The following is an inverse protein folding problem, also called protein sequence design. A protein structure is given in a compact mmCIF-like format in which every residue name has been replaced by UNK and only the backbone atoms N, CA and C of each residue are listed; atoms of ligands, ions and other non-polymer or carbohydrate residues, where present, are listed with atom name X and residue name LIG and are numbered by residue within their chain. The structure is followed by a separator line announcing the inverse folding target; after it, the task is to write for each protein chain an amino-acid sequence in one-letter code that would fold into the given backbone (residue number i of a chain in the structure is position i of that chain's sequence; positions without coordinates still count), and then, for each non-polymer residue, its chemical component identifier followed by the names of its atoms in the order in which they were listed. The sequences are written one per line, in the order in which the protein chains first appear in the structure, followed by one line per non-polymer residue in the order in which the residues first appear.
data_IF_646987831319
#
_entry.id   IF_646987831319
#
_cell.length_a   1.000
_cell.length_b   1.000
_cell.length_c   1.000
_cell.angle_alpha   90.00
_cell.angle_beta   90.00
_cell.angle_gamma   90.00
#
_symmetry.space_group_name_H-M   'P 1'
#
loop_
_entity.id
_entity.type
_entity.pdbx_description
1 polymer ?
#
# COMPACT_ATOMS: atom_id res chain seq x y z
N UNK A 1 29.22 -3.82 -9.41
CA UNK A 1 29.24 -4.36 -10.55
C UNK A 1 29.11 -2.83 -11.47
N UNK A 2 30.38 -2.34 -12.17
CA UNK A 2 29.97 -1.24 -13.40
C UNK A 2 29.35 -2.66 -14.54
N UNK A 3 28.31 -1.73 -15.42
CA UNK A 3 27.72 -1.80 -16.08
C UNK A 3 28.45 -0.76 -17.24
N UNK A 4 28.63 -1.01 -18.79
CA UNK A 4 29.38 -0.52 -19.71
C UNK A 4 28.27 0.41 -20.28
N UNK A 5 27.92 1.70 -20.83
CA UNK A 5 27.07 1.94 -21.22
C UNK A 5 26.33 1.33 -22.11
N UNK A 6 26.80 0.86 -23.69
CA UNK A 6 26.32 0.04 -24.52
C UNK A 6 25.49 -0.96 -23.55
N UNK A 7 25.83 -2.20 -22.31
CA UNK A 7 24.91 -2.44 -21.70
C UNK A 7 23.81 -2.28 -20.51
N UNK A 8 23.48 -0.69 -20.86
CA UNK A 8 22.75 -0.14 -19.83
C UNK A 8 21.71 0.51 -20.80
N UNK A 9 20.27 0.54 -19.83
CA UNK A 9 19.25 1.54 -20.82
C UNK A 9 19.62 3.08 -20.43
N UNK A 10 19.32 3.64 -22.04
CA UNK A 10 20.04 5.01 -22.32
C UNK A 10 18.44 6.28 -21.51
N UNK A 11 18.58 6.70 -20.99
CA UNK A 11 17.55 7.92 -20.16
C UNK A 11 17.61 9.25 -21.27
N UNK A 12 18.06 9.16 -22.38
CA UNK A 12 18.40 10.44 -23.29
C UNK A 12 19.02 11.75 -22.79
N UNK A 13 19.48 11.35 -21.63
CA UNK A 13 20.10 12.77 -20.69
C UNK A 13 21.65 12.64 -20.49
N UNK A 14 22.45 11.70 -21.06
CA UNK A 14 23.98 11.80 -20.95
C UNK A 14 24.29 11.34 -19.98
N UNK A 15 23.35 11.98 -18.77
CA UNK A 15 24.44 11.47 -17.04
C UNK A 15 24.08 10.25 -16.30
N UNK A 16 22.81 9.22 -16.81
CA UNK A 16 22.63 8.32 -15.99
C UNK A 16 21.77 7.53 -16.97
N UNK A 17 22.03 6.55 -16.35
CA UNK A 17 21.27 4.98 -17.49
C UNK A 17 20.61 4.36 -16.17
N UNK A 18 19.71 3.07 -16.61
CA UNK A 18 19.31 2.46 -16.17
C UNK A 18 19.61 0.88 -16.13
N UNK A 19 19.73 0.02 -14.86
CA UNK A 19 19.97 -1.34 -15.54
C UNK A 19 18.74 -2.30 -15.74
N UNK A 20 19.43 -3.02 -17.14
CA UNK A 20 18.52 -3.07 -18.40
C UNK A 20 17.22 -4.77 -17.53
N UNK A 21 17.82 -5.11 -16.20
CA UNK A 21 16.60 -5.18 -15.46
C UNK A 21 15.23 -4.59 -15.52
N UNK A 22 15.69 -3.21 -15.51
CA UNK A 22 14.17 -2.08 -15.54
C UNK A 22 13.52 -1.91 -17.02
N UNK A 23 14.26 -2.93 -17.96
CA UNK A 23 13.81 -2.77 -19.58
C UNK A 23 12.18 -2.46 -19.38
N UNK A 24 11.64 -3.72 -18.86
CA UNK A 24 9.75 -2.88 -18.87
C UNK A 24 9.46 -1.59 -18.61
N UNK A 25 10.11 -0.57 -18.12
CA UNK A 25 10.08 0.70 -17.65
C UNK A 25 9.94 1.43 -18.88
N UNK A 26 10.57 1.04 -19.82
CA UNK A 26 11.04 1.95 -20.96
C UNK A 26 9.53 1.95 -22.19
N UNK A 27 8.79 0.62 -21.96
CA UNK A 27 7.50 0.78 -22.72
C UNK A 27 6.66 1.80 -22.26
N UNK A 28 6.68 2.62 -21.31
CA UNK A 28 6.18 3.64 -20.19
C UNK A 28 7.37 4.89 -20.14
N UNK A 29 8.42 5.21 -20.19
CA UNK A 29 8.75 5.94 -20.61
C UNK A 29 9.15 6.52 -21.64
N UNK A 30 9.81 5.98 -22.71
CA UNK A 30 10.21 6.04 -24.07
C UNK A 30 9.24 7.19 -24.68
N UNK A 31 10.01 8.39 -25.23
CA UNK A 31 9.16 9.13 -25.93
C UNK A 31 10.41 9.79 -27.11
N UNK A 32 10.44 10.69 -28.03
CA UNK A 32 10.41 11.40 -28.89
C UNK A 32 11.59 12.68 -28.00
N UNK A 33 11.03 13.22 -27.08
CA UNK A 33 11.30 14.37 -26.09
C UNK A 33 12.13 13.71 -25.51
N UNK A 34 12.36 12.57 -24.69
CA UNK A 34 12.97 12.35 -23.53
C UNK A 34 14.39 11.74 -24.20
N UNK A 35 14.35 10.43 -24.90
CA UNK A 35 15.18 9.60 -25.38
C UNK A 35 14.95 9.25 -27.28
N UNK A 36 14.38 10.08 -27.74
CA UNK A 36 14.42 9.77 -29.16
C UNK A 36 13.72 8.32 -29.48
N UNK A 37 13.32 7.61 -28.57
CA UNK A 37 12.76 6.61 -29.26
C UNK A 37 11.32 6.79 -29.12
N UNK A 38 10.23 5.86 -29.73
CA UNK A 38 9.01 5.93 -29.79
C UNK A 38 8.12 5.46 -28.49
N UNK A 39 7.02 5.96 -28.06
CA UNK A 39 6.67 5.72 -26.73
C UNK A 39 5.74 7.12 -26.31
N UNK A 40 5.33 6.99 -25.19
CA UNK A 40 4.10 7.38 -24.43
C UNK A 40 4.60 8.77 -24.00
N UNK A 41 5.75 8.38 -22.93
CA UNK A 41 6.71 9.43 -21.75
C UNK A 41 5.49 9.34 -20.36
N UNK A 42 4.72 8.37 -20.25
CA UNK A 42 3.78 8.58 -19.03
C UNK A 42 4.88 8.50 -17.93
N UNK A 43 6.18 7.80 -17.66
CA UNK A 43 7.09 8.11 -16.71
C UNK A 43 8.39 9.23 -16.57
N UNK A 44 8.23 9.59 -15.57
CA UNK A 44 8.88 10.47 -15.13
C UNK A 44 10.33 9.66 -14.16
N UNK A 45 11.27 9.91 -14.25
CA UNK A 45 12.27 9.26 -13.62
C UNK A 45 13.47 10.29 -12.75
N UNK A 46 13.69 10.42 -11.42
CA UNK A 46 14.15 11.45 -10.70
C UNK A 46 15.37 11.33 -10.65
N UNK A 47 16.60 11.51 -10.69
CA UNK A 47 18.07 11.17 -10.20
C UNK A 47 18.97 11.89 -9.15
N UNK A 48 19.44 11.17 -8.42
CA UNK A 48 20.49 11.65 -7.81
C UNK A 48 19.64 12.13 -5.92
N UNK A 49 18.52 11.66 -6.26
CA UNK A 49 17.54 11.66 -4.73
C UNK A 49 18.17 11.06 -3.71
N UNK A 50 18.70 12.50 -2.67
CA UNK A 50 19.25 11.55 -1.64
C UNK A 50 19.21 12.94 -0.31
N UNK A 51 19.43 13.06 0.77
CA UNK A 51 19.66 14.13 1.77
C UNK A 51 20.98 13.97 2.38
N UNK A 52 21.57 15.34 3.06
CA UNK A 52 22.51 15.46 3.45
C UNK A 52 23.09 14.10 4.64
N UNK A 53 24.46 14.30 5.05
CA UNK A 53 24.71 13.10 5.70
C UNK A 53 23.85 12.09 6.45
N UNK A 54 23.87 11.30 5.29
CA UNK A 54 23.40 10.23 5.22
C UNK A 54 23.36 9.00 6.19
N UNK A 55 22.98 8.23 6.65
CA UNK A 55 22.58 7.16 7.75
C UNK A 55 23.48 6.18 7.02
N UNK A 56 24.96 6.07 7.97
CA UNK A 56 25.53 4.29 7.69
C UNK A 56 24.51 3.31 8.33
N UNK A 57 23.72 3.67 9.06
CA UNK A 57 23.01 2.28 9.60
C UNK A 57 21.61 2.29 8.89
N UNK A 58 21.37 0.94 8.35
CA UNK A 58 19.68 0.33 7.46
C UNK A 58 18.80 1.08 8.10
N UNK A 59 18.79 0.92 9.26
CA UNK A 59 17.50 0.90 10.28
C UNK A 59 17.22 2.28 9.77
N UNK A 60 17.97 3.26 10.55
CA UNK A 60 18.14 4.52 10.62
C UNK A 60 17.68 5.52 9.22
N UNK A 61 18.09 5.01 8.17
CA UNK A 61 18.38 5.16 6.66
C UNK A 61 17.06 5.11 6.46
N UNK A 62 16.12 3.62 6.97
CA UNK A 62 15.29 3.32 6.36
C UNK A 62 14.08 4.10 7.14
N UNK A 63 14.32 4.45 8.43
CA UNK A 63 13.44 5.60 9.11
C UNK A 63 12.98 6.79 8.31
N UNK A 64 14.05 7.53 8.20
CA UNK A 64 13.82 8.51 7.56
C UNK A 64 13.76 8.52 5.78
N UNK A 65 13.46 7.87 5.29
CA UNK A 65 13.02 7.59 4.36
C UNK A 65 11.68 7.74 4.20
N UNK A 66 10.79 6.49 5.45
CA UNK A 66 9.44 6.71 5.37
C UNK A 66 8.92 7.31 6.55
N UNK A 67 9.49 8.45 7.11
CA UNK A 67 9.06 9.69 8.03
C UNK A 67 9.64 10.83 6.94
N UNK A 68 10.00 11.29 5.73
CA UNK A 68 10.81 12.33 5.06
C UNK A 68 11.55 13.31 6.41
N UNK A 69 11.91 12.79 7.46
CA UNK A 69 12.28 14.20 8.13
C UNK A 69 14.33 13.00 8.63
N UNK A 70 14.73 13.46 7.56
CA UNK A 70 16.32 12.74 7.88
C UNK A 70 16.88 13.80 9.08
N UNK A 71 17.58 12.77 9.69
CA UNK A 71 17.81 13.28 11.32
C UNK A 71 16.82 12.98 12.48
N UNK A 72 15.61 12.75 12.10
CA UNK A 72 15.04 12.61 13.66
C UNK A 72 14.47 11.14 13.41
N UNK A 73 15.35 10.25 14.76
CA UNK A 73 15.39 9.17 15.20
C UNK A 73 13.30 8.72 15.97
N UNK A 74 13.35 10.15 15.92
CA UNK A 74 11.86 9.98 17.40
C UNK A 74 10.47 10.39 16.43
N UNK A 75 10.67 10.89 15.34
CA UNK A 75 9.54 11.41 14.66
C UNK A 75 8.98 10.02 13.67
N UNK A 76 8.10 9.27 14.79
CA UNK A 76 7.73 7.67 14.21
C UNK A 76 6.10 7.37 13.50
N UNK A 77 5.87 9.18 12.89
CA UNK A 77 4.61 9.28 11.79
C UNK A 77 5.55 9.10 10.32
N UNK A 78 4.82 8.84 10.11
CA UNK A 78 5.08 8.33 8.40
C UNK A 78 4.70 9.57 7.13
N UNK A 79 5.40 10.12 6.91
CA UNK A 79 4.97 10.66 5.48
C UNK A 79 3.97 10.42 5.00
N UNK A 80 3.26 9.77 4.29
CA UNK A 80 2.20 9.18 3.88
C UNK A 80 1.24 9.36 5.02
N UNK A 81 1.50 9.05 6.16
CA UNK A 81 0.49 8.95 7.40
C UNK A 81 -0.12 10.76 7.27
N UNK A 82 1.25 11.60 7.36
CA UNK A 82 1.01 12.93 7.25
C UNK A 82 0.24 13.46 6.12
N UNK A 83 0.34 12.96 5.08
CA UNK A 83 0.12 13.38 4.14
C UNK A 83 -1.96 13.09 4.25
N UNK A 84 -1.76 11.72 4.50
CA UNK A 84 -3.79 11.39 4.65
C UNK A 84 -3.97 11.89 5.27
N UNK A 85 -3.64 12.46 6.92
CA UNK A 85 -4.61 13.33 7.96
C UNK A 85 -4.49 14.84 7.58
N UNK A 86 -3.62 15.10 6.72
CA UNK A 86 -3.82 16.64 5.93
C UNK A 86 -4.78 17.13 4.94
N UNK A 87 -5.34 15.65 4.56
CA UNK A 87 -6.16 15.83 3.29
C UNK A 87 -7.36 15.34 3.08
N UNK A 88 -7.51 13.73 4.26
CA UNK A 88 -8.54 13.31 4.74
C UNK A 88 -9.05 13.12 6.35
N UNK A 89 -10.13 13.57 6.34
CA UNK A 89 -10.61 13.61 7.77
C UNK A 89 -10.65 11.82 8.14
N UNK A 90 -10.00 11.58 9.02
CA UNK A 90 -10.06 10.25 9.39
C UNK A 90 -10.96 9.76 10.60
N UNK A 91 -12.10 10.97 11.07
CA UNK A 91 -13.19 10.77 11.85
C UNK A 91 -13.84 10.51 11.15
N UNK A 92 -13.97 10.64 9.72
CA UNK A 92 -15.34 9.88 9.27
C UNK A 92 -15.04 8.36 9.22
N UNK A 93 -16.21 7.93 8.68
CA UNK A 93 -16.53 6.49 8.87
C UNK A 93 -16.34 5.70 6.99
N UNK A 94 -16.63 7.00 6.30
CA UNK A 94 -16.41 6.88 4.88
C UNK A 94 -14.89 6.56 4.26
N UNK A 95 -14.67 7.12 5.53
CA UNK A 95 -12.95 7.47 5.21
C UNK A 95 -11.87 6.15 5.91
N UNK A 96 -12.50 5.33 6.32
CA UNK A 96 -11.91 4.13 7.61
C UNK A 96 -11.02 3.46 6.85
N UNK A 97 -11.20 3.31 5.54
CA UNK A 97 -9.77 2.59 4.21
C UNK A 97 -9.14 3.64 3.42
N UNK A 98 -9.26 4.59 4.02
CA UNK A 98 -8.88 5.63 3.19
C UNK A 98 -7.25 5.41 2.52
N UNK A 99 -6.62 4.67 3.61
CA UNK A 99 -5.00 3.96 2.82
C UNK A 99 -5.14 2.98 3.88
N UNK A 100 -3.74 1.60 3.27
CA UNK A 100 -3.56 0.47 4.39
C UNK A 100 -2.60 -0.08 3.63
N UNK A 101 -2.33 -0.78 4.45
CA UNK A 101 -0.27 -1.55 4.34
C UNK A 101 -1.01 -3.22 4.19
N UNK A 102 -0.45 -3.72 2.91
CA UNK A 102 -0.69 -5.42 2.56
C UNK A 102 0.92 -5.64 3.05
N UNK A 103 1.03 -6.06 4.52
CA UNK A 103 2.42 -6.46 4.91
C UNK A 103 2.38 -7.02 6.20
N UNK A 104 3.02 -7.62 6.68
CA UNK A 104 2.95 -8.52 7.91
C UNK A 104 3.23 -7.58 9.38
N UNK A 105 3.99 -6.82 8.87
CA UNK A 105 4.01 -5.29 9.98
C UNK A 105 3.37 -4.05 9.38
N UNK A 106 3.23 -3.23 10.68
CA UNK A 106 2.84 -2.17 9.83
C UNK A 106 4.47 -0.94 9.37
N UNK A 107 3.69 -0.40 8.40
CA UNK A 107 5.07 0.36 7.89
C UNK A 107 5.25 1.62 8.79
N UNK A 108 6.27 1.96 8.77
CA UNK A 108 6.42 3.26 9.46
C UNK A 108 6.27 4.55 8.74
N UNK A 109 5.85 4.37 7.25
CA UNK A 109 5.74 5.17 6.29
C UNK A 109 3.57 5.50 6.11
N UNK A 110 2.89 4.85 7.00
CA UNK A 110 1.80 4.53 6.90
C UNK A 110 1.42 4.78 8.91
N UNK A 111 2.44 4.94 9.81
CA UNK A 111 2.35 4.98 10.79
C UNK A 111 2.03 6.43 11.69
N UNK A 112 0.97 6.09 12.53
CA UNK A 112 0.49 7.45 13.25
C UNK A 112 -0.45 7.04 14.57
N UNK A 113 -0.51 8.51 14.91
CA UNK A 113 -1.91 8.30 15.81
C UNK A 113 -3.25 7.49 15.68
N UNK A 114 -3.69 7.99 14.47
CA UNK A 114 -4.93 7.60 14.26
C UNK A 114 -4.19 5.92 13.21
N UNK A 115 -5.02 5.10 13.50
CA UNK A 115 -4.74 3.69 12.98
C UNK A 115 -5.20 3.55 11.57
N UNK A 116 -4.44 2.94 10.89
CA UNK A 116 -4.62 2.67 9.37
C UNK A 116 -4.52 1.01 9.36
N UNK A 117 -5.57 0.81 8.43
CA UNK A 117 -5.57 -0.99 8.22
C UNK A 117 -4.25 -1.60 7.86
N UNK A 118 -3.68 -2.28 8.82
CA UNK A 118 -2.30 -3.49 7.97
C UNK A 118 -2.80 -4.97 7.98
N UNK A 119 -2.78 -5.93 7.05
CA UNK A 119 -2.84 -7.03 6.67
C UNK A 119 -1.76 -7.46 5.61
N UNK A 120 -1.91 -9.06 5.56
CA UNK A 120 -1.23 -9.82 4.89
C UNK A 120 -2.33 -10.51 3.92
N UNK A 121 -2.81 -10.44 3.95
CA UNK A 121 -4.33 -10.72 2.66
C UNK A 121 -5.49 -9.78 3.06
N UNK A 122 -6.24 -9.07 2.49
CA UNK A 122 -7.56 -8.61 2.50
C UNK A 122 -8.69 -9.11 3.21
N UNK A 123 -8.63 -10.99 2.07
CA UNK A 123 -9.79 -11.71 2.72
C UNK A 123 -9.31 -11.98 3.95
N UNK A 124 -8.46 -12.30 4.63
CA UNK A 124 -8.19 -12.92 6.06
C UNK A 124 -7.84 -11.52 7.15
N UNK A 125 -8.44 -10.00 6.38
CA UNK A 125 -9.05 -8.83 7.88
C UNK A 125 -10.58 -9.35 7.61
N UNK A 126 -10.53 -10.43 8.95
CA UNK A 126 -11.90 -11.44 9.01
C UNK A 126 -11.83 -11.69 10.45
N UNK A 127 -13.02 -11.91 10.83
CA UNK A 127 -13.23 -12.81 12.60
C UNK A 127 -12.68 -13.96 12.24
N UNK A 128 -12.07 -14.75 12.86
CA UNK A 128 -11.72 -16.53 12.83
C UNK A 128 -13.31 -17.18 12.71
N UNK A 129 -13.37 -17.22 11.72
CA UNK A 129 -14.70 -18.55 11.42
C UNK A 129 -15.17 -18.88 10.15
N UNK A 130 -16.63 -19.31 10.01
CA UNK A 130 -17.21 -19.37 8.66
C UNK A 130 -17.47 -17.89 8.48
N UNK A 131 -18.00 -17.72 7.48
CA UNK A 131 -18.28 -16.72 6.67
C UNK A 131 -19.55 -16.49 7.31
N UNK A 132 -20.91 -16.89 7.59
CA UNK A 132 -22.04 -17.11 8.12
C UNK A 132 -21.70 -16.45 9.87
N UNK A 133 -20.20 -16.90 10.26
CA UNK A 133 -20.39 -16.74 11.97
C UNK A 133 -19.60 -15.21 12.17
N UNK A 134 -18.96 -14.78 10.65
CA UNK A 134 -18.30 -13.05 10.31
C UNK A 134 -19.31 -12.42 10.06
N UNK A 135 -20.28 -13.17 9.19
CA UNK A 135 -21.87 -12.05 8.85
C UNK A 135 -22.49 -11.81 10.24
N UNK A 136 -22.82 -12.75 10.99
CA UNK A 136 -23.39 -12.24 12.39
C UNK A 136 -22.78 -11.85 13.51
N UNK A 137 -20.97 -12.00 13.85
CA UNK A 137 -20.45 -11.17 14.48
C UNK A 137 -20.36 -9.44 14.11
N UNK A 138 -20.09 -9.68 12.80
CA UNK A 138 -20.30 -8.03 11.98
C UNK A 138 -21.61 -7.73 12.63
N UNK A 139 -22.53 -8.07 12.09
CA UNK A 139 -24.27 -8.14 12.66
C UNK A 139 -24.35 -7.13 11.70
N UNK A 140 -25.36 -6.17 11.95
CA UNK A 140 -26.30 -4.74 11.22
C UNK A 140 -26.09 -3.59 11.85
N UNK A 141 -26.54 -2.57 11.64
CA UNK A 141 -26.52 -1.14 12.31
C UNK A 141 -27.60 -0.32 12.59
N UNK A 142 -28.12 -0.47 13.82
CA UNK A 142 -29.14 0.19 14.44
C UNK A 142 -30.20 1.11 13.58
N UNK A 143 -31.46 0.52 13.39
CA UNK A 143 -32.50 0.89 11.99
C UNK A 143 -32.80 -0.03 11.00
N UNK A 144 -31.66 -0.75 10.75
CA UNK A 144 -31.68 -1.26 9.42
C UNK A 144 -32.53 -2.32 9.46
N UNK A 145 -33.05 -3.35 10.80
CA UNK A 145 -34.04 -4.51 11.05
C UNK A 145 -35.50 -3.93 11.75
N UNK A 146 -36.16 -3.77 11.49
CA UNK A 146 -37.14 -3.42 12.56
C UNK A 146 -37.26 -4.78 13.46
N UNK A 147 -36.89 -5.94 13.83
CA UNK A 147 -36.55 -6.37 14.49
C UNK A 147 -36.04 -6.92 15.36
N UNK A 148 -34.47 -5.70 15.24
CA UNK A 148 -33.44 -5.17 16.01
C UNK A 148 -33.27 -4.14 15.56
N UNK A 149 -33.71 -3.49 16.85
CA UNK A 149 -34.00 -2.18 16.78
C UNK A 149 -32.19 -1.23 16.85
N UNK A 150 -31.63 -1.73 17.59
CA UNK A 150 -30.37 -1.55 18.41
C UNK A 150 -29.39 -1.82 17.30
N UNK A 151 -30.19 -2.79 16.19
CA UNK A 151 -28.75 -3.74 15.62
C UNK A 151 -28.05 -4.83 16.22
N UNK A 152 -27.45 -5.70 15.42
CA UNK A 152 -26.80 -6.92 16.04
C UNK A 152 -24.97 -6.20 15.73
N UNK A 153 -24.33 -6.98 16.76
CA UNK A 153 -22.80 -7.32 16.32
C UNK A 153 -22.18 -6.31 17.03
N UNK A 154 -20.89 -6.33 15.96
CA UNK A 154 -19.79 -5.00 16.22
C UNK A 154 -20.96 -3.51 15.59
N UNK A 155 -21.45 -3.68 14.59
CA UNK A 155 -22.04 -2.77 14.24
C UNK A 155 -23.04 -2.00 14.74
N UNK A 156 -23.93 -3.45 15.42
CA UNK A 156 -24.78 -2.87 16.57
C UNK A 156 -24.18 -2.22 17.31
N UNK A 157 -23.24 -2.68 18.29
CA UNK A 157 -22.61 -2.39 19.08
C UNK A 157 -21.96 -0.82 19.21
N UNK A 158 -21.29 -0.78 18.21
CA UNK A 158 -20.73 0.72 17.84
C UNK A 158 -21.83 2.00 16.84
N UNK A 159 -22.53 1.25 16.33
CA UNK A 159 -23.75 2.24 15.40
C UNK A 159 -24.01 3.39 16.31
N UNK A 160 -24.79 2.88 17.42
CA UNK A 160 -25.34 3.79 18.08
C UNK A 160 -25.00 4.93 18.56
N UNK A 161 -25.25 5.75 19.81
CA UNK A 161 -24.49 7.07 20.43
C UNK A 161 -23.73 6.61 21.20
N UNK A 162 -22.62 7.52 21.21
CA UNK A 162 -20.91 7.22 21.50
C UNK A 162 -21.62 7.20 23.05
N UNK A 163 -21.97 8.33 23.58
CA UNK A 163 -22.46 8.44 25.01
C UNK A 163 -23.92 8.07 25.55
N UNK A 164 -23.75 6.71 26.32
CA UNK A 164 -24.70 6.04 26.98
C UNK A 164 -24.22 6.22 28.51
N UNK A 165 -25.17 6.36 29.43
CA UNK A 165 -25.25 6.58 30.78
C UNK A 165 -24.45 5.55 31.68
N UNK A 166 -24.89 4.08 31.27
CA UNK A 166 -24.55 3.14 31.76
C UNK A 166 -23.34 2.42 31.29
N UNK A 167 -22.15 3.19 30.16
CA UNK A 167 -21.17 2.96 29.43
C UNK A 167 -20.24 3.86 29.14
N UNK A 168 -19.45 3.96 30.93
CA UNK A 168 -18.32 4.97 30.52
C UNK A 168 -17.37 4.89 30.00
N UNK A 169 -17.22 3.72 29.36
CA UNK A 169 -15.72 3.20 28.70
C UNK A 169 -15.89 3.29 27.07
N UNK A 170 -17.24 3.30 26.53
CA UNK A 170 -17.82 3.83 25.67
C UNK A 170 -17.25 4.51 24.53
N UNK A 171 -17.39 6.03 25.25
CA UNK A 171 -16.53 7.07 24.47
C UNK A 171 -15.52 7.03 24.17
N UNK A 172 -14.59 6.43 24.71
CA UNK A 172 -12.90 5.77 24.51
C UNK A 172 -12.68 5.02 23.31
N UNK A 173 -13.76 3.63 23.01
CA UNK A 173 -13.62 2.48 22.26
C UNK A 173 -14.68 2.86 20.93
N UNK A 174 -15.60 3.43 21.45
CA UNK A 174 -16.68 3.72 20.00
C UNK A 174 -15.73 4.06 19.00
N UNK A 175 -15.52 5.18 18.85
CA UNK A 175 -14.87 5.53 17.48
C UNK A 175 -13.79 4.68 16.60
N UNK A 176 -12.78 3.77 17.75
CA UNK A 176 -12.33 2.81 17.09
C UNK A 176 -13.29 1.47 16.67
N UNK A 177 -13.98 1.03 17.36
CA UNK A 177 -15.36 0.17 17.06
C UNK A 177 -15.41 0.36 15.98
N UNK A 178 -16.64 1.94 15.79
CA UNK A 178 -17.28 2.06 14.15
C UNK A 178 -16.04 2.17 13.34
N UNK A 179 -14.49 2.46 12.96
CA UNK A 179 -13.82 2.32 12.07
C UNK A 179 -13.60 0.85 11.74
N UNK A 180 -13.11 -0.01 12.79
CA UNK A 180 -13.19 -1.29 12.91
C UNK A 180 -14.11 -1.87 11.88
N UNK A 181 -15.39 -1.51 12.21
CA UNK A 181 -16.68 -2.37 11.93
C UNK A 181 -16.71 -1.99 10.32
N UNK A 182 -16.37 -0.65 9.59
CA UNK A 182 -16.86 -0.12 8.46
C UNK A 182 -14.90 -0.65 7.69
N UNK A 183 -14.34 -0.67 8.18
CA UNK A 183 -13.00 -1.18 7.42
C UNK A 183 -13.61 -3.01 7.43
N UNK A 184 -13.69 -3.98 8.18
CA UNK A 184 -14.13 -4.91 8.05
C UNK A 184 -15.43 -5.31 7.02
N UNK A 185 -16.39 -4.06 7.41
CA UNK A 185 -17.11 -4.78 6.45
C UNK A 185 -16.49 -4.13 4.72
N UNK A 186 -15.60 -3.18 4.49
CA UNK A 186 -15.52 -2.37 2.95
C UNK A 186 -14.40 -3.57 2.45
N UNK A 187 -13.62 -4.14 3.19
CA UNK A 187 -12.46 -5.53 2.86
C UNK A 187 -13.48 -6.74 2.82
N UNK A 188 -14.11 -7.47 3.21
CA UNK A 188 -15.71 -8.34 3.00
C UNK A 188 -16.21 -8.05 1.75
N UNK A 189 -16.90 -6.85 1.07
CA UNK A 189 -17.34 -6.58 0.06
C UNK A 189 -16.27 -6.31 -0.96
N UNK A 190 -15.32 -5.89 -1.25
CA UNK A 190 -14.03 -5.72 -2.15
C UNK A 190 -13.47 -7.23 -2.72
N UNK A 191 -13.56 -8.30 -1.26
CA UNK A 191 -12.95 -9.61 -1.49
C UNK A 191 -14.24 -10.81 -1.95
N UNK A 192 -15.38 -10.34 -1.77
CA UNK A 192 -16.58 -11.18 -2.19
C UNK A 192 -16.57 -12.06 -3.78
N UNK A 193 -15.90 -11.33 -4.98
CA UNK A 193 -15.82 -11.96 -5.93
C UNK A 193 -14.35 -11.74 -6.47
N UNK A 194 -13.91 -12.87 -7.40
CA UNK A 194 -12.21 -12.85 -7.75
C UNK A 194 -12.29 -11.49 -8.60
N UNK A 195 -11.10 -11.12 -8.33
CA UNK A 195 -10.58 -10.04 -9.03
C UNK A 195 -10.10 -10.53 -10.27
N UNK A 196 -9.81 -9.95 -11.43
CA UNK A 196 -9.06 -10.23 -12.89
C UNK A 196 -9.04 -8.96 -12.81
N UNK A 197 -7.18 -8.90 -13.62
CA UNK A 197 -6.86 -7.71 -14.12
C UNK A 197 -6.94 -7.48 -15.34
N UNK A 198 -7.55 -5.97 -15.63
CA UNK A 198 -8.04 -5.29 -16.93
C UNK A 198 -6.91 -4.78 -17.60
N UNK A 199 -7.16 -4.65 -18.76
CA UNK A 199 -6.42 -3.88 -19.96
C UNK A 199 -5.06 -4.09 -20.14
N UNK A 200 -4.93 -5.55 -19.68
CA UNK A 200 -4.05 -6.75 -20.10
C UNK A 200 -3.07 -6.48 -19.05
N UNK A 201 -2.89 -6.07 -17.71
CA UNK A 201 -2.18 -5.89 -16.65
C UNK A 201 -1.72 -7.58 -16.16
N UNK A 202 -0.54 -7.81 -16.36
CA UNK A 202 0.32 -8.92 -15.93
C UNK A 202 1.42 -8.31 -14.84
N UNK A 203 0.68 -9.06 -13.15
CA UNK A 203 1.51 -8.91 -12.15
C UNK A 203 3.12 -9.83 -12.04
N UNK A 204 3.91 -9.61 -11.58
CA UNK A 204 4.67 -10.30 -11.35
C UNK A 204 4.32 -11.17 -10.36
N UNK A 205 5.36 -12.82 -10.66
CA UNK A 205 4.77 -13.61 -9.69
C UNK A 205 5.59 -13.92 -8.73
N UNK A 206 5.25 -14.66 -7.70
CA UNK A 206 5.15 -14.72 -6.10
C UNK A 206 4.37 -13.80 -5.54
N UNK A 207 4.85 -14.20 -4.14
CA UNK A 207 4.00 -13.03 -3.04
C UNK A 207 4.03 -11.65 -3.43
N UNK A 208 4.99 -10.83 -3.91
CA UNK A 208 4.91 -9.71 -4.22
C UNK A 208 3.82 -9.48 -5.70
N UNK A 209 3.96 -9.92 -6.34
CA UNK A 209 2.88 -9.50 -7.51
C UNK A 209 1.59 -10.15 -7.15
N UNK A 210 1.38 -10.76 -6.23
CA UNK A 210 0.27 -11.07 -5.69
C UNK A 210 -0.66 -9.83 -4.86
N UNK A 211 0.42 -9.73 -4.19
CA UNK A 211 0.08 -8.09 -3.11
C UNK A 211 -0.32 -6.75 -4.15
N UNK A 212 0.59 -6.80 -4.96
CA UNK A 212 0.35 -5.81 -6.41
C UNK A 212 -1.19 -6.21 -7.02
N UNK A 213 -1.70 -7.44 -6.66
CA UNK A 213 -2.88 -7.67 -7.81
C UNK A 213 -4.28 -7.09 -6.57
N UNK A 214 -3.34 -7.47 -5.24
CA UNK A 214 -5.16 -7.10 -4.25
C UNK A 214 -4.46 -5.73 -4.35
N UNK A 215 -3.81 -5.03 -4.09
CA UNK A 215 -3.75 -3.41 -4.17
C UNK A 215 -4.57 -3.02 -5.09
N UNK A 216 -4.54 -3.84 -6.20
CA UNK A 216 -5.10 -3.27 -7.55
C UNK A 216 -6.80 -3.12 -7.11
N UNK A 217 -6.81 -4.09 -6.93
CA UNK A 217 -8.05 -5.01 -6.55
C UNK A 217 -8.74 -3.85 -5.91
N UNK A 218 -8.51 -3.52 -4.70
CA UNK A 218 -8.38 -2.55 -3.47
C UNK A 218 -8.63 -0.90 -4.17
N UNK A 219 -8.01 -0.76 -4.66
CA UNK A 219 -8.15 0.69 -5.61
C UNK A 219 -9.54 0.74 -6.42
N UNK A 220 -9.68 -0.52 -7.04
CA UNK A 220 -10.94 -0.55 -7.80
C UNK A 220 -12.23 -0.67 -7.03
N UNK A 221 -12.24 -1.01 -5.82
CA UNK A 221 -13.73 -1.72 -4.61
C UNK A 221 -13.74 -0.91 -3.69
N UNK A 222 -12.77 0.05 -3.39
CA UNK A 222 -12.72 0.84 -2.47
C UNK A 222 -12.50 2.42 -2.30
N UNK A 223 -12.30 2.96 -1.85
CA UNK A 223 -12.00 4.76 -1.36
C UNK A 223 -10.59 4.56 -1.25
N UNK A 224 -9.66 3.54 -1.01
CA UNK A 224 -7.97 4.12 -0.78
C UNK A 224 -7.54 4.76 -1.60
N UNK A 225 -6.59 5.46 -1.42
CA UNK A 225 -5.94 6.32 -1.82
C UNK A 225 -4.44 5.98 -1.82
N UNK A 226 -4.35 4.95 -0.95
CA UNK A 226 -2.86 4.87 -0.56
C UNK A 226 -2.78 3.44 -0.07
N UNK A 227 -2.03 2.30 -0.61
CA UNK A 227 -1.49 1.13 -0.40
C UNK A 227 0.20 0.72 -0.26
N UNK A 228 0.35 0.78 0.97
CA UNK A 228 1.76 0.04 1.50
C UNK A 228 1.99 -0.97 0.98
N UNK A 229 3.39 -1.38 0.71
CA UNK A 229 3.14 -2.61 0.08
C UNK A 229 5.42 -2.81 0.66
N UNK A 230 5.63 -4.09 0.77
CA UNK A 230 7.02 -4.13 0.79
C UNK A 230 7.21 -5.45 -0.20
N UNK A 231 8.82 -5.39 -0.78
CA UNK A 231 9.58 -6.27 -1.73
C UNK A 231 10.57 -6.46 -0.65
N UNK A 232 10.63 -7.42 -0.16
CA UNK A 232 12.20 -8.01 0.59
C UNK A 232 13.27 -8.67 -1.22
N UNK A 233 14.47 -8.74 -0.46
CA UNK A 233 15.60 -9.42 -0.69
C UNK A 233 16.73 -8.77 -1.75
N UNK A 234 16.77 -7.33 -1.38
CA UNK A 234 17.71 -6.61 -2.13
C UNK A 234 19.20 -6.85 -1.15
N UNK A 235 19.00 -7.46 0.13
CA UNK A 235 20.50 -7.82 0.62
C UNK A 235 20.93 -8.62 -0.09
N UNK A 236 21.62 -9.06 -1.51
CA UNK A 236 22.12 -9.70 -1.81
C UNK A 236 23.49 -10.50 -1.46
N UNK A 237 23.74 -11.00 -0.07
CA UNK A 237 25.23 -11.30 -0.07
C UNK A 237 26.10 -12.28 -0.70
N UNK A 238 25.26 -12.99 -1.94
CA UNK A 238 25.77 -14.07 -2.66
C UNK A 238 25.01 -13.72 -3.82
N UNK A 239 25.74 -13.72 -5.01
CA UNK A 239 24.43 -13.59 -6.26
C UNK A 239 24.05 -12.62 -6.83
N UNK A 240 24.25 -11.31 -6.22
CA UNK A 240 23.91 -10.29 -6.53
C UNK A 240 23.36 -10.30 -8.29
N UNK A 241 24.93 -10.29 -8.86
CA UNK A 241 25.19 -10.79 -10.13
C UNK A 241 25.48 -9.42 -10.61
N UNK A 242 25.41 -8.98 -12.04
CA UNK A 242 25.05 -7.71 -12.83
C UNK A 242 24.29 -7.76 -13.75
N UNK A 243 24.30 -8.27 -15.37
CA UNK A 243 23.47 -8.48 -16.47
C UNK A 243 22.34 -9.53 -16.00
N UNK A 244 22.89 -10.17 -15.20
CA UNK A 244 22.20 -10.73 -14.74
C UNK A 244 22.08 -11.45 -13.40
N UNK A 245 21.59 -12.47 -12.32
CA UNK A 245 21.25 -13.14 -11.26
C UNK A 245 20.34 -11.91 -10.14
N UNK A 246 20.37 -12.13 -9.32
CA UNK A 246 19.21 -11.58 -8.00
C UNK A 246 18.87 -10.21 -8.58
N UNK A 247 19.49 -9.54 -8.06
CA UNK A 247 19.53 -8.07 -8.17
C UNK A 247 18.49 -7.72 -9.25
N UNK A 248 18.97 -8.22 -10.70
CA UNK A 248 18.48 -8.24 -12.12
C UNK A 248 16.87 -8.28 -12.00
N UNK A 249 16.68 -9.56 -11.61
CA UNK A 249 15.07 -10.14 -10.73
C UNK A 249 14.46 -9.48 -10.29
N UNK A 250 14.83 -8.91 -8.84
CA UNK A 250 14.21 -8.14 -8.34
C UNK A 250 13.71 -6.64 -9.05
N UNK A 251 14.86 -5.99 -9.95
CA UNK A 251 14.63 -4.65 -10.52
C UNK A 251 13.43 -5.00 -11.66
N UNK A 252 13.66 -6.01 -12.33
CA UNK A 252 12.44 -7.09 -13.18
C UNK A 252 11.09 -6.77 -12.18
N UNK A 253 10.55 -7.48 -11.26
CA UNK A 253 9.57 -7.43 -10.34
C UNK A 253 8.83 -5.86 -10.34
N UNK A 254 9.87 -4.98 -9.83
CA UNK A 254 9.85 -3.58 -9.87
C UNK A 254 9.05 -3.02 -11.31
N UNK A 255 9.93 -3.51 -12.06
CA UNK A 255 9.54 -2.85 -13.37
C UNK A 255 8.09 -3.03 -13.87
N UNK A 256 7.93 -4.89 -13.72
CA UNK A 256 6.79 -5.09 -14.20
C UNK A 256 5.71 -4.92 -13.34
N UNK A 257 5.94 -4.30 -12.27
CA UNK A 257 4.71 -3.70 -11.18
C UNK A 257 4.12 -2.21 -11.84
N UNK A 258 5.31 -1.38 -12.33
CA UNK A 258 4.73 -0.13 -12.64
C UNK A 258 4.42 -0.50 -13.60
N UNK A 259 4.54 -1.21 -14.88
CA UNK A 259 3.79 -1.77 -16.04
C UNK A 259 2.15 -1.90 -15.95
N UNK A 260 2.15 -3.15 -14.58
CA UNK A 260 0.93 -3.68 -14.49
C UNK A 260 0.26 -2.25 -13.96
N UNK A 261 0.46 -1.48 -13.20
CA UNK A 261 -0.28 -0.32 -12.97
C UNK A 261 -0.58 0.71 -13.67
N UNK A 262 -0.03 0.58 -15.01
CA UNK A 262 0.15 1.45 -16.05
C UNK A 262 -0.80 1.22 -16.84
N UNK A 263 -1.12 -0.02 -16.90
CA UNK A 263 -2.22 -0.80 -17.95
C UNK A 263 -3.85 -0.29 -17.26
#
# INVERSE_FOLDING_TARGET
LFLRENQALDLGNGFAQLHPGLEPLMEIFNSQKLNGKEGPGNLAIIHRVGYAGQSRSHFNSQHYWQNADPGNKKLDEGMFYRQIVNTVDLNREENAFAAASISGSQMVALRGPKPLPNFRKASEFSFKGSSAKNKKFLGRLPGTDPRFPDGTGILGLYGGAANLPRKPYRNTVHRTGQLLGATIKTLQDATKNTYRPANGAVYPNGTFGQRLREAAMLFKRTNARIMGLNIGGWDTHVSQGQLYGKHRQLLGNVANAFQAFHR
#
